data_IF_846461241245
#
_entry.id   IF_846461241245
#
_cell.length_a   1.000
_cell.length_b   1.000
_cell.length_c   1.000
_cell.angle_alpha   90.00
_cell.angle_beta   90.00
_cell.angle_gamma   90.00
#
_symmetry.space_group_name_H-M   'P 1'
#
loop_
_entity.id
_entity.type
_entity.pdbx_description
1 polymer ?
#
# COMPACT_ATOMS: atom_id res chain seq x y z
N UNK A 1 55.41 -72.73 -39.97
CA UNK A 1 54.33 -73.17 -39.24
C UNK A 1 53.70 -72.76 -40.02
N UNK A 2 52.62 -73.36 -40.85
CA UNK A 2 51.15 -73.09 -41.75
C UNK A 2 49.81 -72.59 -40.86
N UNK A 3 50.04 -71.23 -41.13
CA UNK A 3 48.50 -70.88 -40.44
C UNK A 3 47.67 -71.43 -40.22
N UNK A 4 46.40 -72.11 -39.81
CA UNK A 4 45.24 -72.94 -39.75
C UNK A 4 44.36 -71.73 -40.24
N UNK A 5 43.98 -70.54 -39.73
CA UNK A 5 42.93 -69.87 -39.40
C UNK A 5 43.47 -68.88 -40.58
N UNK A 6 42.33 -67.88 -41.43
CA UNK A 6 42.24 -67.16 -41.86
C UNK A 6 42.58 -65.88 -41.29
N UNK A 7 43.26 -64.66 -41.41
CA UNK A 7 43.57 -63.64 -40.11
C UNK A 7 42.94 -62.47 -40.66
N UNK A 8 42.12 -61.65 -40.08
CA UNK A 8 41.74 -60.16 -40.16
C UNK A 8 42.02 -59.70 -41.49
N UNK A 9 41.03 -59.40 -42.80
CA UNK A 9 41.22 -58.62 -43.42
C UNK A 9 41.89 -57.23 -43.13
N UNK A 10 41.58 -56.80 -42.38
CA UNK A 10 41.85 -54.95 -41.94
C UNK A 10 43.57 -54.90 -41.06
N UNK A 11 43.77 -55.85 -40.75
CA UNK A 11 44.88 -55.77 -39.56
C UNK A 11 46.30 -56.64 -39.76
N UNK A 12 45.57 -57.87 -40.47
CA UNK A 12 46.71 -58.87 -41.46
C UNK A 12 47.02 -59.74 -39.52
N UNK A 13 47.15 -59.10 -38.69
CA UNK A 13 48.42 -59.23 -37.37
C UNK A 13 47.23 -60.78 -36.73
N UNK A 14 45.93 -60.63 -36.08
CA UNK A 14 44.97 -61.48 -35.65
C UNK A 14 43.95 -62.75 -36.09
N UNK A 15 43.39 -63.49 -35.63
CA UNK A 15 42.88 -64.01 -36.85
C UNK A 15 41.01 -63.47 -36.94
N UNK A 16 40.20 -63.58 -38.16
CA UNK A 16 39.02 -62.99 -38.18
C UNK A 16 38.08 -63.87 -37.28
N UNK A 17 37.59 -63.25 -36.83
CA UNK A 17 36.41 -64.13 -35.55
C UNK A 17 35.17 -63.63 -36.04
N UNK A 18 35.17 -62.38 -37.03
CA UNK A 18 33.81 -61.32 -37.08
C UNK A 18 33.68 -61.36 -38.74
N UNK A 19 32.81 -61.75 -39.47
CA UNK A 19 32.08 -61.49 -40.66
C UNK A 19 31.24 -60.92 -40.73
N UNK A 20 31.93 -58.99 -41.57
CA UNK A 20 30.31 -58.37 -42.01
C UNK A 20 29.27 -58.99 -43.35
N UNK A 21 28.52 -58.94 -43.31
CA UNK A 21 28.13 -59.28 -44.50
C UNK A 21 27.74 -58.07 -45.15
N UNK A 22 27.47 -56.83 -44.93
CA UNK A 22 27.39 -55.70 -45.45
C UNK A 22 29.00 -55.18 -46.45
N UNK A 23 29.87 -55.34 -45.73
CA UNK A 23 31.42 -55.11 -45.96
C UNK A 23 32.12 -56.46 -46.14
N UNK A 24 31.54 -57.86 -47.16
CA UNK A 24 31.82 -59.22 -46.97
C UNK A 24 33.61 -59.30 -47.04
N UNK A 25 33.70 -58.99 -45.88
CA UNK A 25 35.32 -59.15 -45.03
C UNK A 25 35.20 -59.48 -43.84
N UNK A 26 36.21 -60.09 -43.41
CA UNK A 26 36.70 -60.78 -41.97
C UNK A 26 37.44 -59.82 -41.00
N UNK A 27 36.91 -59.58 -39.69
CA UNK A 27 37.44 -58.73 -38.80
C UNK A 27 37.46 -59.20 -37.52
N UNK A 28 39.18 -59.14 -36.93
CA UNK A 28 39.28 -59.61 -35.55
C UNK A 28 38.01 -58.72 -34.54
N UNK A 29 37.97 -58.69 -33.45
CA UNK A 29 37.08 -58.21 -32.49
C UNK A 29 37.17 -56.58 -32.04
N UNK A 30 38.47 -56.23 -32.21
CA UNK A 30 38.90 -55.20 -32.49
C UNK A 30 38.72 -53.98 -33.43
N UNK A 31 38.92 -54.54 -34.76
CA UNK A 31 39.10 -54.13 -35.57
C UNK A 31 37.50 -53.88 -36.04
N UNK A 32 36.18 -54.77 -35.83
CA UNK A 32 35.05 -54.39 -35.89
C UNK A 32 34.50 -53.94 -35.17
N UNK A 33 35.22 -53.68 -33.52
CA UNK A 33 34.18 -52.51 -32.74
C UNK A 33 34.62 -50.77 -33.37
N UNK A 34 35.68 -50.89 -33.66
CA UNK A 34 36.49 -49.33 -34.79
C UNK A 34 35.55 -49.08 -36.26
N UNK A 35 35.23 -50.17 -36.40
CA UNK A 35 34.62 -49.93 -38.00
C UNK A 35 32.78 -49.67 -38.02
N UNK A 36 32.25 -50.94 -37.02
CA UNK A 36 30.88 -50.91 -37.07
C UNK A 36 30.18 -50.35 -35.92
N UNK A 37 30.63 -49.89 -35.01
CA UNK A 37 30.07 -49.47 -33.49
C UNK A 37 29.47 -48.02 -33.52
N UNK A 38 29.70 -47.51 -34.83
CA UNK A 38 28.85 -46.35 -34.79
C UNK A 38 27.98 -46.24 -36.21
N UNK A 39 27.91 -47.38 -36.88
CA UNK A 39 27.31 -47.69 -37.55
C UNK A 39 25.76 -49.39 -37.90
N UNK A 40 25.06 -48.97 -37.17
CA UNK A 40 23.92 -49.68 -37.32
C UNK A 40 23.23 -50.64 -38.52
N UNK A 41 23.59 -50.10 -39.67
CA UNK A 41 23.16 -50.75 -40.88
C UNK A 41 24.23 -52.13 -40.98
N UNK A 42 25.26 -52.21 -40.56
CA UNK A 42 26.13 -53.71 -40.77
C UNK A 42 26.16 -54.56 -39.44
N UNK A 43 25.24 -55.95 -40.60
CA UNK A 43 24.75 -57.22 -39.96
C UNK A 43 26.26 -57.77 -39.44
N UNK A 44 26.85 -58.20 -38.52
CA UNK A 44 28.25 -58.72 -37.91
C UNK A 44 27.82 -59.54 -37.12
N UNK A 45 28.27 -60.77 -37.80
CA UNK A 45 28.11 -62.05 -37.09
C UNK A 45 29.67 -63.07 -36.92
N UNK A 46 29.34 -64.11 -36.06
CA UNK A 46 30.52 -64.42 -35.28
C UNK A 46 30.96 -65.51 -36.24
N UNK A 47 31.93 -66.05 -36.69
CA UNK A 47 32.50 -66.84 -37.97
C UNK A 47 32.07 -68.14 -37.60
N UNK A 48 31.91 -69.53 -38.20
CA UNK A 48 31.80 -70.59 -37.62
C UNK A 48 33.41 -71.62 -38.05
N UNK A 49 33.70 -71.92 -36.99
CA UNK A 49 34.75 -72.61 -36.81
C UNK A 49 35.27 -73.35 -38.46
N UNK A 50 34.59 -73.63 -39.19
CA UNK A 50 34.17 -74.18 -40.54
C UNK A 50 34.68 -72.48 -41.68
N UNK A 51 33.85 -72.25 -41.47
CA UNK A 51 34.98 -70.59 -42.21
C UNK A 51 35.83 -69.98 -41.56
N UNK A 52 36.39 -70.19 -40.29
CA UNK A 52 37.54 -69.43 -39.83
C UNK A 52 38.59 -70.14 -40.20
N UNK A 53 38.61 -71.60 -41.10
CA UNK A 53 39.85 -72.20 -41.38
C UNK A 53 40.15 -71.88 -42.48
N UNK A 54 41.55 -72.07 -43.38
CA UNK A 54 42.10 -72.05 -44.64
C UNK A 54 41.89 -73.37 -45.36
N UNK A 55 41.22 -73.09 -46.11
CA UNK A 55 40.34 -74.19 -47.33
C UNK A 55 41.61 -74.96 -47.81
N UNK A 56 41.94 -76.25 -47.46
CA UNK A 56 42.93 -77.18 -48.00
C UNK A 56 42.28 -78.47 -47.47
N UNK A 57 42.16 -78.85 -48.54
CA UNK A 57 42.00 -80.99 -48.50
C UNK A 57 41.42 -81.39 -47.26
N UNK A 58 40.07 -81.90 -47.79
CA UNK A 58 39.46 -83.28 -47.69
C UNK A 58 40.68 -84.46 -47.94
N UNK A 59 40.62 -85.21 -47.17
CA UNK A 59 40.94 -86.46 -47.48
C UNK A 59 40.38 -87.72 -46.79
N UNK A 60 39.64 -88.16 -47.72
CA UNK A 60 38.72 -89.39 -46.98
C UNK A 60 39.38 -90.71 -46.56
N UNK A 61 39.41 -91.17 -45.39
CA UNK A 61 40.02 -92.91 -45.45
C UNK A 61 38.53 -93.44 -45.30
N UNK A 62 38.27 -94.30 -46.35
CA UNK A 62 37.36 -95.23 -46.75
C UNK A 62 37.27 -96.51 -45.78
N UNK A 63 37.02 -97.55 -45.29
CA UNK A 63 36.56 -99.22 -45.46
C UNK A 63 37.46 -100.09 -45.13
N UNK A 64 36.88 -101.05 -43.90
CA UNK A 64 37.74 -101.88 -44.09
C UNK A 64 36.68 -103.37 -43.00
N UNK A 65 35.35 -103.37 -43.31
CA UNK A 65 34.52 -105.01 -43.29
C UNK A 65 36.00 -105.85 -43.32
N UNK A 66 36.04 -106.45 -42.17
CA UNK A 66 36.10 -108.37 -42.32
C UNK A 66 36.32 -108.65 -40.83
N UNK A 67 35.64 -109.84 -40.04
CA UNK A 67 36.78 -110.58 -39.44
C UNK A 67 35.81 -109.54 -38.43
N UNK A 68 35.15 -110.20 -37.36
CA UNK A 68 35.48 -111.34 -36.21
C UNK A 68 34.09 -112.00 -36.20
N UNK A 69 33.35 -113.55 -36.28
CA UNK A 69 31.97 -113.81 -36.31
C UNK A 69 32.51 -114.29 -34.80
N UNK A 70 32.85 -113.96 -33.62
CA UNK A 70 33.25 -115.08 -32.66
C UNK A 70 33.03 -114.04 -31.70
N UNK A 71 32.14 -112.72 -30.92
CA UNK A 71 32.41 -112.27 -30.43
C UNK A 71 31.11 -111.56 -29.85
N UNK A 72 29.90 -112.36 -30.50
CA UNK A 72 28.45 -112.31 -29.51
C UNK A 72 28.22 -112.61 -28.20
N UNK A 73 28.82 -113.19 -27.25
CA UNK A 73 28.36 -113.54 -26.26
C UNK A 73 29.08 -112.56 -24.91
N UNK A 74 29.98 -112.20 -25.27
CA UNK A 74 30.94 -111.33 -23.71
C UNK A 74 30.07 -109.59 -24.10
N UNK A 75 29.30 -109.23 -24.94
CA UNK A 75 29.04 -107.99 -24.85
C UNK A 75 27.11 -107.67 -24.72
N UNK A 76 27.16 -108.64 -24.20
CA UNK A 76 25.84 -108.51 -23.68
C UNK A 76 26.02 -108.04 -22.01
N UNK A 77 26.35 -108.85 -21.43
CA UNK A 77 27.01 -108.48 -20.16
C UNK A 77 27.74 -107.18 -19.90
N UNK A 78 28.22 -107.17 -20.60
CA UNK A 78 28.98 -105.66 -20.23
C UNK A 78 28.06 -104.53 -20.63
N UNK A 79 27.39 -104.23 -21.46
CA UNK A 79 26.13 -103.66 -21.39
C UNK A 79 25.23 -103.61 -20.60
N UNK A 80 24.50 -104.75 -19.60
CA UNK A 80 23.76 -104.51 -18.79
C UNK A 80 24.47 -104.29 -17.73
N UNK A 81 25.82 -104.35 -17.27
CA UNK A 81 26.49 -103.61 -16.15
C UNK A 81 26.47 -102.40 -16.66
N UNK A 82 26.94 -101.57 -17.66
CA UNK A 82 27.02 -100.10 -17.99
C UNK A 82 25.57 -99.46 -18.06
N UNK A 83 24.34 -99.91 -18.36
CA UNK A 83 23.58 -99.60 -17.98
C UNK A 83 23.34 -99.49 -16.73
N UNK A 84 23.27 -100.74 -15.85
CA UNK A 84 22.95 -100.41 -14.87
C UNK A 84 23.52 -99.42 -13.41
N UNK A 85 25.03 -98.97 -14.10
CA UNK A 85 25.86 -97.99 -13.45
C UNK A 85 25.14 -96.27 -14.04
N UNK A 86 24.66 -96.79 -15.33
CA UNK A 86 24.10 -95.35 -15.78
C UNK A 86 22.47 -95.00 -15.22
N UNK A 87 22.37 -96.27 -14.71
CA UNK A 87 20.74 -95.73 -14.17
C UNK A 87 20.45 -95.47 -12.60
N UNK A 88 22.08 -96.27 -11.72
CA UNK A 88 22.44 -95.65 -10.42
C UNK A 88 22.92 -94.03 -10.56
N UNK A 89 23.83 -93.83 -11.62
CA UNK A 89 24.45 -92.79 -11.73
C UNK A 89 23.10 -91.69 -12.22
N UNK A 90 22.15 -91.54 -12.81
CA UNK A 90 20.96 -91.04 -12.81
C UNK A 90 20.33 -91.04 -12.21
N UNK A 91 19.73 -91.60 -10.87
CA UNK A 91 19.40 -91.88 -9.73
C UNK A 91 20.03 -90.92 -8.38
N UNK A 92 21.22 -91.08 -8.86
CA UNK A 92 21.68 -90.10 -7.93
C UNK A 92 21.66 -88.55 -8.23
N UNK A 93 22.15 -88.56 -9.36
CA UNK A 93 22.11 -86.99 -9.71
C UNK A 93 20.50 -86.53 -9.89
N UNK A 94 19.56 -87.43 -9.91
CA UNK A 94 17.94 -86.99 -9.35
C UNK A 94 18.11 -86.09 -8.15
N UNK A 95 18.28 -87.50 -7.23
CA UNK A 95 18.59 -86.95 -5.81
C UNK A 95 19.00 -85.63 -5.29
N UNK A 96 20.16 -85.46 -5.67
CA UNK A 96 21.33 -84.11 -5.67
C UNK A 96 20.06 -82.81 -6.51
N UNK A 97 19.84 -83.28 -7.93
CA UNK A 97 18.41 -81.98 -8.14
C UNK A 97 17.34 -81.48 -7.19
N UNK A 98 17.17 -83.03 -6.69
CA UNK A 98 15.69 -82.62 -5.43
C UNK A 98 16.32 -82.32 -4.46
N UNK A 99 17.50 -82.28 -3.77
CA UNK A 99 18.38 -81.55 -3.01
C UNK A 99 18.72 -80.06 -3.23
N UNK A 100 19.07 -79.58 -4.21
CA UNK A 100 18.98 -78.42 -4.96
C UNK A 100 17.60 -77.58 -4.98
N UNK A 101 16.91 -78.29 -5.73
CA UNK A 101 15.10 -77.61 -5.91
C UNK A 101 14.92 -77.24 -3.97
N UNK A 102 14.83 -78.02 -3.27
CA UNK A 102 14.69 -77.79 -1.98
C UNK A 102 15.23 -76.62 -1.15
N UNK A 103 16.82 -76.67 -1.78
CA UNK A 103 17.60 -75.33 -1.14
C UNK A 103 17.22 -74.20 -1.79
N UNK A 104 16.94 -73.78 -3.14
CA UNK A 104 16.35 -73.36 -3.82
C UNK A 104 15.06 -72.30 -3.05
N UNK A 105 14.14 -73.50 -2.85
CA UNK A 105 13.06 -73.00 -2.38
C UNK A 105 13.22 -72.51 -1.44
N UNK A 106 13.44 -73.25 -0.23
CA UNK A 106 13.90 -72.67 1.21
C UNK A 106 14.81 -71.15 1.12
N UNK A 107 15.23 -70.54 0.09
CA UNK A 107 15.80 -69.62 -0.22
C UNK A 107 14.41 -68.75 -0.69
N UNK A 108 13.72 -68.85 -1.75
CA UNK A 108 13.05 -68.35 -2.78
C UNK A 108 11.92 -67.74 -1.13
N UNK A 109 11.49 -68.59 -0.76
CA UNK A 109 10.58 -68.41 0.29
C UNK A 109 10.72 -67.61 1.53
N UNK A 110 12.48 -67.06 1.81
CA UNK A 110 13.04 -66.27 3.28
C UNK A 110 12.92 -65.01 2.24
N UNK A 111 13.79 -65.02 0.82
CA UNK A 111 13.25 -63.57 0.01
C UNK A 111 11.88 -63.49 -0.12
N UNK A 112 11.11 -63.74 -0.32
CA UNK A 112 9.98 -63.79 -0.64
C UNK A 112 9.61 -62.95 0.70
N UNK A 113 9.25 -63.39 2.17
CA UNK A 113 9.00 -63.15 3.51
C UNK A 113 9.58 -61.87 3.67
N UNK A 114 10.90 -61.67 3.28
CA UNK A 114 11.58 -60.09 3.58
C UNK A 114 10.80 -59.28 2.40
N UNK A 115 10.85 -59.57 1.15
CA UNK A 115 10.65 -58.51 0.03
C UNK A 115 8.83 -57.92 0.92
N UNK A 116 7.58 -58.75 1.31
CA UNK A 116 6.31 -58.59 1.96
C UNK A 116 6.41 -57.42 3.29
N UNK A 117 7.33 -58.24 3.88
CA UNK A 117 7.95 -57.00 5.18
C UNK A 117 8.35 -55.90 5.20
N UNK A 118 9.12 -55.63 3.26
CA UNK A 118 9.71 -54.40 3.23
C UNK A 118 8.63 -53.60 2.16
N UNK A 119 7.69 -54.34 1.70
CA UNK A 119 6.73 -53.45 1.07
C UNK A 119 5.60 -53.35 2.04
N UNK A 120 5.29 -53.69 3.00
CA UNK A 120 4.37 -53.29 4.38
C UNK A 120 5.15 -52.08 4.99
N UNK A 121 6.50 -52.22 5.24
CA UNK A 121 7.04 -51.20 5.85
C UNK A 121 6.54 -49.73 5.29
N UNK A 122 7.09 -49.66 4.06
CA UNK A 122 7.70 -48.95 2.97
C UNK A 122 6.01 -48.49 2.51
N UNK A 123 5.45 -49.53 2.25
CA UNK A 123 3.60 -48.75 2.30
C UNK A 123 3.17 -48.12 3.45
N UNK A 124 3.75 -48.55 5.09
CA UNK A 124 2.77 -47.85 5.54
C UNK A 124 3.53 -46.22 5.94
N UNK A 125 5.08 -46.11 5.65
CA UNK A 125 5.59 -44.82 5.82
C UNK A 125 5.43 -43.73 4.16
N UNK A 126 4.66 -45.06 3.20
CA UNK A 126 4.28 -43.97 2.03
C UNK A 126 2.88 -43.23 2.25
N UNK A 127 1.88 -44.28 2.90
CA UNK A 127 0.56 -43.63 3.29
C UNK A 127 0.53 -42.09 4.28
N UNK A 128 2.15 -42.35 5.30
CA UNK A 128 1.70 -41.43 6.34
C UNK A 128 2.22 -40.38 6.04
N UNK A 129 3.19 -40.09 4.68
CA UNK A 129 3.66 -39.37 4.14
C UNK A 129 2.59 -38.60 3.21
N UNK A 130 1.94 -39.37 2.42
CA UNK A 130 0.71 -39.26 2.05
C UNK A 130 -0.33 -38.26 2.84
N UNK A 131 -0.96 -38.78 4.02
CA UNK A 131 -2.02 -38.39 4.92
C UNK A 131 -1.06 -36.84 5.23
N UNK A 132 -0.32 -36.53 5.65
CA UNK A 132 1.15 -35.47 5.53
C UNK A 132 0.84 -34.23 4.84
N UNK A 133 1.24 -34.77 3.18
CA UNK A 133 0.83 -34.40 2.59
C UNK A 133 0.05 -33.42 2.32
N UNK A 134 -1.80 -34.57 2.48
CA UNK A 134 -3.03 -33.51 2.17
C UNK A 134 -3.50 -32.82 3.55
N UNK A 135 -2.94 -33.21 4.70
CA UNK A 135 -3.05 -32.40 5.43
C UNK A 135 -2.79 -30.95 5.37
N UNK A 136 -1.33 -30.80 4.71
CA UNK A 136 -1.00 -29.46 4.24
C UNK A 136 -1.28 -29.16 3.11
N UNK A 137 -1.61 -29.52 1.90
CA UNK A 137 -2.55 -28.84 1.25
C UNK A 137 -4.01 -28.17 1.82
N UNK A 138 -4.45 -28.95 3.14
CA UNK A 138 -5.67 -28.05 3.54
C UNK A 138 -5.27 -27.01 4.67
N UNK A 139 -4.28 -27.31 4.76
CA UNK A 139 -3.79 -26.05 5.32
C UNK A 139 -3.44 -24.81 4.72
N UNK A 140 -2.17 -25.12 3.64
CA UNK A 140 -1.77 -24.33 2.36
C UNK A 140 -3.48 -23.28 2.14
N UNK A 141 -4.19 -24.07 1.79
CA UNK A 141 -5.59 -23.75 0.98
C UNK A 141 -6.14 -22.74 1.89
N UNK A 142 -6.13 -23.18 3.25
CA UNK A 142 -6.87 -21.87 4.26
C UNK A 142 -6.28 -20.91 4.57
N UNK A 143 -4.77 -20.76 4.40
CA UNK A 143 -4.16 -20.27 4.81
C UNK A 143 -3.88 -18.48 2.94
N UNK A 144 -4.33 -19.22 2.53
CA UNK A 144 -4.43 -18.56 1.02
C UNK A 144 -5.91 -17.87 1.29
N UNK A 145 -6.59 -18.68 1.70
CA UNK A 145 -8.42 -17.56 1.80
C UNK A 145 -8.06 -16.67 3.13
N UNK A 146 -7.41 -16.45 3.80
CA UNK A 146 -7.00 -15.72 4.98
C UNK A 146 -6.16 -14.78 4.61
N UNK A 147 -5.17 -14.86 3.58
CA UNK A 147 -4.73 -13.58 3.03
C UNK A 147 -5.64 -13.13 2.22
N UNK A 148 -6.19 -13.32 1.42
CA UNK A 148 -7.78 -13.07 0.82
C UNK A 148 -8.58 -11.87 1.68
N UNK A 149 -8.78 -12.64 3.01
CA UNK A 149 -9.76 -11.78 3.57
C UNK A 149 -9.15 -10.51 4.01
N UNK A 150 -7.63 -10.90 4.47
CA UNK A 150 -6.45 -9.38 4.94
C UNK A 150 -6.41 -8.49 3.94
N UNK A 151 -6.46 -8.46 2.28
CA UNK A 151 -6.28 -8.17 0.90
C UNK A 151 -7.62 -7.06 1.44
N UNK A 152 -8.58 -7.79 1.41
CA UNK A 152 -10.24 -7.56 1.10
C UNK A 152 -10.63 -6.61 2.12
N UNK A 153 -9.86 -6.07 3.92
CA UNK A 153 -10.17 -5.60 4.68
C UNK A 153 -9.05 -4.56 4.76
N UNK A 154 -7.94 -4.56 4.35
CA UNK A 154 -7.05 -3.70 3.96
C UNK A 154 -7.41 -2.45 2.83
N UNK A 155 -8.13 -2.94 1.65
CA UNK A 155 -8.74 -2.56 0.85
C UNK A 155 -9.92 -1.53 1.53
N UNK A 156 -10.76 -2.25 2.48
CA UNK A 156 -11.68 -1.47 2.96
C UNK A 156 -11.54 -0.25 3.86
N UNK A 157 -10.73 -0.60 4.57
CA UNK A 157 -9.65 0.09 5.62
C UNK A 157 -8.80 1.30 5.00
N UNK A 158 -8.65 0.91 3.82
CA UNK A 158 -8.03 2.22 3.14
C UNK A 158 -9.28 3.20 2.24
N UNK A 159 -10.56 2.54 1.81
CA UNK A 159 -11.17 3.06 1.18
C UNK A 159 -12.12 4.48 2.74
N UNK A 160 -12.35 3.65 3.85
CA UNK A 160 -12.58 4.19 4.90
C UNK A 160 -11.68 5.29 5.54
N UNK A 161 -10.24 5.30 5.51
CA UNK A 161 -9.85 6.10 5.50
C UNK A 161 -9.35 7.18 4.68
N UNK A 162 -9.75 7.14 3.31
CA UNK A 162 -10.35 8.40 1.99
C UNK A 162 -11.42 9.19 2.44
N UNK A 163 -12.13 8.51 2.63
CA UNK A 163 -13.86 9.31 3.50
C UNK A 163 -13.37 9.85 4.32
N UNK A 164 -12.68 9.39 5.30
CA UNK A 164 -12.92 10.26 6.93
C UNK A 164 -11.87 11.79 6.26
N UNK A 165 -10.05 11.30 5.21
CA UNK A 165 -9.79 12.10 5.14
C UNK A 165 -10.07 13.32 4.28
N UNK A 166 -11.22 13.04 3.54
CA UNK A 166 -12.26 13.79 2.76
C UNK A 166 -13.06 14.62 3.56
N UNK A 167 -13.77 14.27 4.43
CA UNK A 167 -14.71 14.67 5.12
C UNK A 167 -13.89 15.34 5.99
N UNK A 168 -12.87 15.61 6.61
CA UNK A 168 -12.15 16.50 7.79
C UNK A 168 -11.50 17.64 6.61
N UNK A 169 -11.15 17.11 5.41
CA UNK A 169 -10.43 18.38 4.88
C UNK A 169 -11.95 19.49 4.45
N UNK A 170 -13.16 18.99 4.20
CA UNK A 170 -14.17 19.77 3.87
C UNK A 170 -14.55 20.72 5.61
N UNK A 171 -14.46 20.03 6.56
CA UNK A 171 -14.45 20.60 7.30
C UNK A 171 -13.65 22.26 7.90
N UNK A 172 -12.20 21.26 7.53
CA UNK A 172 -11.04 22.30 7.35
C UNK A 172 -11.61 23.29 6.76
N UNK A 173 -11.87 23.08 5.63
CA UNK A 173 -12.38 24.19 4.53
C UNK A 173 -13.11 25.13 5.30
N UNK A 174 -14.09 24.63 5.76
CA UNK A 174 -15.53 25.76 6.41
C UNK A 174 -15.06 26.36 7.79
N UNK A 175 -14.18 25.76 8.38
CA UNK A 175 -13.51 26.60 9.46
C UNK A 175 -12.51 27.47 9.08
N UNK A 176 -12.09 27.31 8.02
CA UNK A 176 -10.93 28.64 7.82
C UNK A 176 -11.58 29.43 7.17
N UNK A 177 -12.82 29.30 6.15
CA UNK A 177 -13.99 30.21 5.58
C UNK A 177 -14.74 31.02 6.80
N UNK A 178 -15.08 30.25 7.81
CA UNK A 178 -15.27 31.44 8.68
C UNK A 178 -14.83 32.20 9.93
N UNK A 179 -13.21 31.36 9.73
CA UNK A 179 -11.83 31.79 10.27
C UNK A 179 -12.01 33.22 9.75
N UNK A 180 -12.07 33.63 8.41
CA UNK A 180 -11.92 34.77 7.43
C UNK A 180 -12.49 35.77 7.34
N UNK A 181 -13.84 35.13 7.36
CA UNK A 181 -15.04 35.96 7.75
C UNK A 181 -15.00 36.92 9.16
N UNK A 182 -14.32 35.99 10.13
CA UNK A 182 -14.70 36.99 11.89
C UNK A 182 -13.55 37.55 11.24
N UNK A 183 -12.63 37.32 10.95
CA UNK A 183 -11.12 37.90 10.77
C UNK A 183 -11.73 39.51 10.35
N UNK A 184 -12.68 39.59 9.17
CA UNK A 184 -12.80 41.20 8.23
C UNK A 184 -13.93 41.50 9.61
N UNK A 185 -14.84 40.88 10.36
CA UNK A 185 -15.35 41.76 10.89
C UNK A 185 -14.77 42.23 12.81
N UNK A 186 -13.73 41.71 12.56
CA UNK A 186 -13.02 42.11 13.54
C UNK A 186 -12.25 43.42 12.90
N UNK A 187 -11.72 43.79 11.77
CA UNK A 187 -11.36 45.00 11.36
C UNK A 187 -12.03 45.66 11.21
N UNK A 188 -13.35 45.48 10.83
CA UNK A 188 -14.47 46.33 10.81
C UNK A 188 -14.82 46.76 12.38
N UNK A 189 -14.58 45.88 12.74
CA UNK A 189 -15.20 46.63 14.55
C UNK A 189 -13.59 47.57 14.78
N UNK A 190 -12.84 47.12 14.78
CA UNK A 190 -11.32 48.48 15.24
C UNK A 190 -11.47 49.20 14.81
N UNK A 191 -12.09 49.43 13.30
CA UNK A 191 -12.32 50.66 12.34
C UNK A 191 -13.05 51.48 12.63
N UNK A 192 -14.45 50.76 13.67
CA UNK A 192 -15.61 51.70 14.41
C UNK A 192 -15.26 52.33 15.54
N UNK A 193 -14.39 51.07 16.38
CA UNK A 193 -14.08 51.81 17.21
C UNK A 193 -13.00 53.21 17.26
N UNK A 194 -12.13 52.98 16.38
CA UNK A 194 -11.30 54.00 16.33
C UNK A 194 -12.23 55.39 16.09
N UNK A 195 -13.26 55.08 14.87
CA UNK A 195 -14.26 56.41 14.38
C UNK A 195 -14.91 57.03 16.04
N UNK A 196 -15.55 55.89 16.86
CA UNK A 196 -16.20 55.94 18.15
C UNK A 196 -15.43 57.24 18.85
N UNK A 197 -14.23 56.90 18.69
CA UNK A 197 -13.16 57.64 19.77
C UNK A 197 -12.71 59.00 19.03
N UNK A 198 -12.25 58.90 17.98
CA UNK A 198 -12.39 60.48 16.95
C UNK A 198 -13.43 61.26 17.66
N UNK A 199 -14.90 60.54 16.82
CA UNK A 199 -16.11 61.74 17.50
C UNK A 199 -16.34 61.77 18.64
N UNK A 200 -15.59 61.12 19.73
CA UNK A 200 -15.86 61.49 21.59
C UNK A 200 -15.39 62.67 21.56
N UNK A 201 -13.72 62.70 21.51
CA UNK A 201 -12.49 63.30 20.99
C UNK A 201 -13.47 64.89 20.29
N UNK A 202 -13.98 64.88 19.59
CA UNK A 202 -14.52 65.91 18.73
C UNK A 202 -15.97 66.54 19.89
N UNK A 203 -16.69 65.53 20.06
CA UNK A 203 -17.84 66.03 21.29
C UNK A 203 -17.13 66.40 22.42
N UNK A 204 -15.80 66.16 22.93
CA UNK A 204 -15.54 67.15 24.33
C UNK A 204 -15.27 67.83 24.10
N UNK A 205 -14.59 68.68 22.60
CA UNK A 205 -14.28 69.88 22.27
C UNK A 205 -15.01 70.61 22.45
N UNK A 206 -15.80 70.10 21.44
CA UNK A 206 -17.53 71.13 21.74
C UNK A 206 -18.00 71.50 22.93
N UNK A 207 -18.34 70.65 24.00
CA UNK A 207 -18.69 70.37 25.34
C UNK A 207 -17.49 71.49 25.87
N UNK A 208 -16.32 71.11 25.80
CA UNK A 208 -15.52 72.56 26.32
C UNK A 208 -15.55 74.13 25.94
N UNK A 209 -16.14 74.07 24.46
CA UNK A 209 -16.92 75.46 23.65
C UNK A 209 -17.84 75.91 24.18
N UNK A 210 -18.61 74.88 24.66
CA UNK A 210 -20.16 75.26 24.94
C UNK A 210 -19.86 75.69 26.17
N UNK A 211 -19.59 75.08 27.10
CA UNK A 211 -18.83 75.52 28.24
C UNK A 211 -18.14 76.92 28.32
N UNK A 212 -17.26 77.62 27.76
CA UNK A 212 -17.16 78.85 27.56
C UNK A 212 -18.13 79.71 26.93
N UNK A 213 -18.64 79.20 26.11
CA UNK A 213 -20.16 80.12 25.51
C UNK A 213 -21.14 80.48 26.66
N UNK A 214 -21.28 79.62 27.81
CA UNK A 214 -22.07 79.11 29.39
C UNK A 214 -21.33 80.45 30.15
N UNK A 215 -20.58 80.29 30.11
CA UNK A 215 -19.56 81.39 31.21
C UNK A 215 -19.87 82.76 30.46
N UNK A 216 -19.38 82.89 29.13
CA UNK A 216 -19.21 84.06 28.63
C UNK A 216 -20.99 85.12 28.92
N UNK A 217 -21.95 84.34 28.48
CA UNK A 217 -23.03 84.72 28.77
C UNK A 217 -23.74 84.65 30.09
N UNK A 218 -23.32 83.92 31.09
CA UNK A 218 -23.24 84.16 32.55
C UNK A 218 -22.36 86.20 32.62
N UNK A 219 -21.41 85.99 32.11
CA UNK A 219 -20.55 87.36 32.27
C UNK A 219 -21.37 88.72 31.70
N UNK A 220 -22.06 88.37 30.67
CA UNK A 220 -22.81 89.36 29.69
C UNK A 220 -24.18 89.66 30.75
N UNK A 221 -24.71 88.72 31.23
CA UNK A 221 -26.40 88.66 32.47
C UNK A 221 -25.88 89.98 33.74
N UNK A 222 -24.45 89.52 34.30
CA UNK A 222 -23.89 90.20 35.29
C UNK A 222 -23.32 91.44 34.56
N UNK A 223 -23.24 92.24 33.53
CA UNK A 223 -22.46 93.41 33.14
C UNK A 223 -23.75 94.05 32.98
N UNK A 224 -24.86 93.10 32.18
CA UNK A 224 -26.46 93.78 32.33
C UNK A 224 -26.59 94.35 33.35
N UNK A 225 -27.04 93.89 34.10
CA UNK A 225 -27.58 93.99 35.60
C UNK A 225 -26.91 95.36 35.95
N UNK A 226 -25.35 95.42 36.58
CA UNK A 226 -24.63 96.64 36.46
C UNK A 226 -25.05 97.64 36.01
N UNK A 227 -25.16 97.41 34.59
CA UNK A 227 -25.23 99.00 34.24
C UNK A 227 -26.87 99.42 34.39
N UNK A 228 -27.88 98.14 34.07
CA UNK A 228 -29.28 98.42 34.48
C UNK A 228 -28.95 99.28 36.42
N UNK A 229 -28.57 98.46 36.96
CA UNK A 229 -28.39 98.84 38.75
C UNK A 229 -27.71 100.39 38.13
N UNK A 230 -26.76 100.76 37.58
CA UNK A 230 -26.16 101.83 37.49
C UNK A 230 -26.73 103.39 36.80
N UNK A 231 -27.59 102.62 35.54
CA UNK A 231 -28.73 103.71 35.36
C UNK A 231 -29.64 104.27 35.82
N UNK A 232 -30.08 103.44 36.91
CA UNK A 232 -31.37 103.61 37.92
C UNK A 232 -30.89 104.88 38.73
N UNK A 233 -29.36 104.32 39.52
CA UNK A 233 -28.66 105.84 40.18
C UNK A 233 -28.40 106.42 39.87
N UNK A 234 -28.14 106.67 38.13
CA UNK A 234 -28.25 107.96 37.45
C UNK A 234 -29.54 108.82 37.43
N UNK A 235 -31.00 107.78 37.49
CA UNK A 235 -32.24 108.44 37.03
C UNK A 235 -32.48 109.21 38.34
N UNK A 236 -31.92 108.39 39.42
CA UNK A 236 -32.13 109.30 40.60
C UNK A 236 -31.51 110.24 40.95
N UNK A 237 -30.18 110.12 40.74
CA UNK A 237 -29.90 111.44 41.04
C UNK A 237 -30.34 112.80 40.05
N UNK A 238 -30.59 111.89 38.89
CA UNK A 238 -31.19 112.79 37.68
C UNK A 238 -32.51 113.41 38.40
N UNK A 239 -33.33 112.83 39.12
CA UNK A 239 -34.69 113.83 39.52
C UNK A 239 -34.17 114.21 40.71
N UNK A 240 -33.27 113.87 41.28
CA UNK A 240 -33.18 115.00 42.75
C UNK A 240 -32.34 116.46 42.38
N UNK A 241 -31.59 116.02 41.46
CA UNK A 241 -30.92 117.14 40.37
C UNK A 241 -31.85 118.08 39.87
N UNK A 242 -33.11 117.83 39.39
CA UNK A 242 -34.60 118.50 38.59
C UNK A 242 -35.21 119.00 39.94
N UNK A 243 -35.69 118.02 40.60
CA UNK A 243 -36.19 118.55 41.94
C UNK A 243 -35.82 120.27 42.92
N UNK A 244 -34.14 119.85 43.19
CA UNK A 244 -33.63 120.78 43.93
C UNK A 244 -33.39 122.37 42.85
N UNK A 245 -33.53 122.09 41.33
CA UNK A 245 -33.47 123.59 40.79
C UNK A 245 -34.82 123.55 40.60
N UNK A 246 -35.84 122.67 40.90
CA UNK A 246 -37.12 123.39 40.82
C UNK A 246 -37.50 124.33 41.98
N UNK A 247 -36.72 123.84 42.58
CA UNK A 247 -36.99 124.40 44.14
C UNK A 247 -36.15 125.86 44.43
N UNK A 248 -35.15 125.98 43.70
CA UNK A 248 -34.23 127.38 43.31
C UNK A 248 -34.73 128.50 42.79
N UNK A 249 -35.26 127.66 41.51
CA UNK A 249 -35.80 129.08 40.20
C UNK A 249 -36.42 129.96 40.41
N UNK A 250 -37.68 129.66 41.69
CA UNK A 250 -38.19 130.59 41.98
C UNK A 250 -37.60 132.07 42.66
N UNK A 251 -36.54 131.72 43.48
CA UNK A 251 -35.30 132.50 44.25
C UNK A 251 -34.64 133.29 43.32
N UNK A 252 -34.78 132.51 42.25
CA UNK A 252 -33.57 133.79 41.43
C UNK A 252 -34.36 134.18 39.88
N UNK A 253 -36.08 134.53 40.36
CA UNK A 253 -36.85 134.94 39.70
C UNK A 253 -37.37 134.54 38.74
N UNK A 254 -37.24 133.08 38.24
CA UNK A 254 -36.94 132.35 36.77
C UNK A 254 -38.59 131.79 37.52
N UNK A 255 -38.98 131.54 35.77
CA UNK A 255 -40.08 130.18 36.21
C UNK A 255 -39.68 128.99 36.60
N UNK A 256 -40.51 128.32 36.94
CA UNK A 256 -40.68 126.91 37.14
C UNK A 256 -40.35 125.68 36.20
N UNK A 257 -41.38 126.36 35.12
CA UNK A 257 -42.00 125.74 33.69
C UNK A 257 -40.82 125.74 32.82
N UNK A 258 -39.24 126.70 32.96
CA UNK A 258 -38.55 126.45 32.61
C UNK A 258 -37.86 124.85 31.87
N UNK A 259 -37.99 124.03 32.90
CA UNK A 259 -37.30 122.74 32.19
C UNK A 259 -38.01 121.70 32.07
N UNK A 260 -39.62 122.12 31.77
CA UNK A 260 -40.55 121.16 31.52
C UNK A 260 -40.35 121.07 29.89
N UNK A 261 -39.03 120.09 29.55
CA UNK A 261 -38.98 119.37 28.39
C UNK A 261 -39.56 118.34 28.11
N UNK A 262 -40.56 118.19 27.02
CA UNK A 262 -41.36 116.77 27.64
C UNK A 262 -40.98 115.42 27.58
N UNK A 263 -41.24 114.92 28.30
CA UNK A 263 -40.70 113.71 28.82
C UNK A 263 -41.01 113.03 27.77
N UNK A 264 -41.70 113.23 26.37
CA UNK A 264 -41.95 112.47 25.41
C UNK A 264 -40.40 111.22 25.09
N UNK A 265 -39.99 110.89 25.93
CA UNK A 265 -39.18 109.88 24.96
C UNK A 265 -39.66 108.62 24.62
N UNK A 266 -40.32 108.18 23.62
CA UNK A 266 -40.58 106.94 22.95
C UNK A 266 -40.15 105.98 23.93
N UNK A 267 -40.90 105.07 24.99
CA UNK A 267 -40.13 103.85 25.31
C UNK A 267 -40.47 102.70 23.65
N UNK A 268 -39.51 103.23 23.02
CA UNK A 268 -39.44 102.25 22.12
C UNK A 268 -38.89 100.50 22.20
N UNK A 269 -39.94 99.99 22.49
CA UNK A 269 -39.70 98.77 23.22
C UNK A 269 -39.42 97.82 22.00
N UNK A 270 -38.21 97.93 21.39
CA UNK A 270 -37.52 96.89 20.89
C UNK A 270 -37.62 95.53 21.57
N UNK A 271 -38.42 94.65 21.71
CA UNK A 271 -38.63 93.06 21.55
C UNK A 271 -37.69 92.56 20.71
N UNK A 272 -36.53 92.41 21.23
CA UNK A 272 -35.33 91.51 20.32
C UNK A 272 -36.39 90.19 20.89
N UNK A 273 -37.06 89.55 20.21
CA UNK A 273 -37.00 88.27 20.51
C UNK A 273 -35.88 87.08 20.81
N UNK A 274 -35.87 86.84 22.18
CA UNK A 274 -35.05 85.57 22.45
C UNK A 274 -34.98 84.32 21.39
N UNK A 275 -33.60 83.98 20.84
CA UNK A 275 -33.32 83.08 19.70
C UNK A 275 -34.24 81.37 20.64
N UNK A 276 -35.56 81.16 20.25
CA UNK A 276 -36.16 80.00 21.26
C UNK A 276 -34.60 78.88 20.72
N UNK A 277 -33.61 78.05 21.31
CA UNK A 277 -33.38 77.07 21.70
C UNK A 277 -34.39 75.76 21.03
N UNK A 278 -34.57 75.49 20.53
CA UNK A 278 -35.62 74.34 19.91
C UNK A 278 -34.76 73.26 20.41
N UNK A 279 -34.69 72.82 22.00
CA UNK A 279 -34.41 71.48 22.45
C UNK A 279 -35.37 70.46 21.47
N UNK A 280 -34.64 70.29 19.99
CA UNK A 280 -34.93 68.93 19.65
C UNK A 280 -34.30 67.53 20.05
N UNK A 281 -35.08 67.38 21.05
CA UNK A 281 -34.47 65.75 22.02
C UNK A 281 -35.60 64.85 20.79
N UNK A 282 -34.84 64.74 19.95
CA UNK A 282 -35.67 63.34 18.69
C UNK A 282 -34.65 62.31 20.18
N UNK A 283 -35.55 61.19 20.08
CA UNK A 283 -35.78 60.39 21.14
C UNK A 283 -36.21 59.36 19.63
N UNK A 284 -34.81 58.91 19.52
CA UNK A 284 -35.37 58.02 18.44
C UNK A 284 -34.51 56.97 19.10
N UNK A 285 -35.84 55.84 19.88
CA UNK A 285 -35.33 54.06 20.08
C UNK A 285 -35.95 53.88 19.01
N UNK A 286 -34.98 53.44 18.10
CA UNK A 286 -35.36 52.26 17.42
C UNK A 286 -34.69 50.77 18.08
N UNK A 287 -36.39 50.11 18.59
CA UNK A 287 -35.92 48.83 18.61
C UNK A 287 -35.44 48.11 17.80
N UNK A 288 -34.22 47.47 17.39
CA UNK A 288 -34.22 46.46 16.22
C UNK A 288 -34.48 45.05 17.11
N UNK A 289 -35.72 44.86 16.50
CA UNK A 289 -35.99 43.42 16.51
C UNK A 289 -35.39 42.68 15.34
N UNK A 290 -34.53 41.74 15.85
CA UNK A 290 -33.54 40.91 15.15
C UNK A 290 -34.64 40.25 14.61
N UNK A 291 -34.32 39.87 12.71
CA UNK A 291 -34.26 38.75 12.30
C UNK A 291 -33.23 37.79 11.96
N UNK A 292 -32.93 37.25 12.49
CA UNK A 292 -32.75 35.16 12.24
C UNK A 292 -33.15 34.86 13.98
#
# INVERSE_FOLDING_TARGET
MKKLFKNCDQCQKKPGTVFCQNCQVRFCYDCDGEIHSQNQNHKTEICSLQQMRQNNQYQQIRTGESVILYQTQQNEYVKQEKQEQQEEELKQIEQEIKQFEQVLNLQENKWKKQLELLEKEYGEKIGVFEEKVEKSESTITEIKQQSKQEDQISEMMKQLKEQLEGQRNLLVQKVEQQKEQLNDKEQLLQSLIKQEKDMSGEINKKEILIGKFKELIQQQQKEKELILNENEKIKKQLSEIKQLFKEKLPQLGLDENFFNFDDEEEEGEDEQEEPQVQQNVEDSTEEDEGIQ
#
